data_IF_135487621868
#
_entry.id   IF_135487621868
#
_cell.length_a   1.000
_cell.length_b   1.000
_cell.length_c   1.000
_cell.angle_alpha   90.00
_cell.angle_beta   90.00
_cell.angle_gamma   90.00
#
_symmetry.space_group_name_H-M   'P 1'
#
loop_
_entity.id
_entity.type
_entity.pdbx_description
1 polymer ?
#
# COMPACT_ATOMS: atom_id res chain seq x y z
N UNK A 1 10.72 13.87 -12.19
CA UNK A 1 9.77 12.69 -11.60
C UNK A 1 8.27 12.43 -12.54
N UNK A 2 7.75 13.43 -13.37
CA UNK A 2 7.11 13.19 -14.56
C UNK A 2 7.30 11.44 -15.17
N UNK A 3 8.57 11.11 -15.41
CA UNK A 3 8.64 9.21 -15.77
C UNK A 3 7.67 8.72 -15.33
N UNK A 4 8.17 8.80 -13.72
CA UNK A 4 7.03 7.32 -13.10
C UNK A 4 5.91 7.21 -13.26
N UNK A 5 4.93 8.12 -13.45
CA UNK A 5 3.32 8.33 -13.43
C UNK A 5 3.49 7.24 -15.06
N UNK A 6 3.69 8.24 -15.95
CA UNK A 6 3.64 7.71 -16.99
C UNK A 6 4.17 6.22 -17.75
N UNK A 7 5.01 5.74 -16.82
CA UNK A 7 5.57 4.51 -16.70
C UNK A 7 4.49 3.68 -16.26
N UNK A 8 3.83 3.71 -15.34
CA UNK A 8 2.72 3.28 -14.21
C UNK A 8 1.49 2.81 -15.23
N UNK A 9 1.10 4.67 -16.03
CA UNK A 9 -0.02 4.19 -17.03
C UNK A 9 -0.05 3.47 -18.34
N UNK A 10 1.37 3.71 -18.60
CA UNK A 10 1.68 2.31 -19.88
C UNK A 10 1.38 1.03 -19.61
N UNK A 11 2.34 0.81 -17.89
CA UNK A 11 1.88 -0.62 -17.51
C UNK A 11 0.58 -0.88 -17.12
N UNK A 12 -0.20 -0.18 -16.61
CA UNK A 12 -1.51 -0.01 -16.80
C UNK A 12 -2.29 -0.72 -17.99
N UNK A 13 -1.95 0.06 -18.66
CA UNK A 13 -2.49 -0.30 -20.45
C UNK A 13 -2.49 -1.63 -20.71
N UNK A 14 -1.11 -2.48 -20.13
CA UNK A 14 -0.70 -3.89 -20.71
C UNK A 14 -1.44 -5.00 -20.56
N UNK A 15 -2.08 -4.81 -18.70
CA UNK A 15 -3.09 -5.78 -18.39
C UNK A 15 -4.43 -5.42 -18.04
N UNK A 16 -4.42 -4.28 -18.51
CA UNK A 16 -6.28 -3.63 -18.71
C UNK A 16 -7.25 -2.86 -19.63
N UNK A 17 -8.39 -3.57 -19.81
CA UNK A 17 -9.03 -3.77 -21.29
C UNK A 17 -10.92 -3.10 -21.03
N UNK A 18 -11.04 -2.04 -21.49
CA UNK A 18 -12.76 -2.00 -21.28
C UNK A 18 -13.18 -3.15 -22.30
N UNK A 19 -13.82 -3.83 -21.26
CA UNK A 19 -14.48 -4.96 -22.40
C UNK A 19 -15.98 -4.75 -22.92
N UNK A 20 -16.32 -3.79 -22.51
CA UNK A 20 -18.16 -3.67 -22.80
C UNK A 20 -18.45 -2.29 -22.81
N UNK A 21 -18.84 -1.21 -23.29
CA UNK A 21 -19.61 -0.05 -22.86
C UNK A 21 -21.22 0.13 -23.34
N UNK A 22 -22.06 -0.20 -23.12
CA UNK A 22 -23.38 -0.09 -23.57
C UNK A 22 -23.99 1.42 -23.04
N UNK A 23 -24.57 2.22 -23.61
CA UNK A 23 -24.76 3.75 -23.20
C UNK A 23 -25.90 3.48 -24.31
N UNK A 24 -27.38 3.46 -23.62
CA UNK A 24 -28.42 3.38 -24.81
C UNK A 24 -29.79 3.71 -23.80
N UNK A 25 -30.99 4.36 -24.20
CA UNK A 25 -32.29 4.23 -23.60
C UNK A 25 -32.44 2.52 -22.74
N UNK A 26 -31.82 1.66 -22.66
CA UNK A 26 -32.28 0.70 -21.75
C UNK A 26 -31.17 0.97 -20.47
N UNK A 27 -30.15 1.62 -20.86
CA UNK A 27 -29.17 1.99 -19.67
C UNK A 27 -27.83 2.10 -19.69
N UNK A 28 -27.07 2.16 -18.63
CA UNK A 28 -25.58 2.50 -19.16
C UNK A 28 -24.88 1.55 -18.04
N UNK A 29 -24.34 0.78 -18.44
CA UNK A 29 -23.50 -0.40 -18.26
C UNK A 29 -21.96 -0.19 -18.89
N UNK A 30 -21.34 -0.10 -17.87
CA UNK A 30 -19.47 -0.07 -18.69
C UNK A 30 -18.38 -1.46 -18.01
N UNK A 31 -18.50 -2.40 -18.53
CA UNK A 31 -17.89 -3.46 -17.86
C UNK A 31 -15.70 -3.43 -18.63
N UNK A 32 -15.12 -3.63 -17.27
CA UNK A 32 -13.77 -3.70 -17.62
C UNK A 32 -13.14 -5.00 -17.45
N UNK A 33 -11.95 -5.51 -17.39
CA UNK A 33 -11.20 -6.89 -17.18
C UNK A 33 -9.73 -6.10 -16.94
N UNK A 34 -9.47 -6.86 -15.75
CA UNK A 34 -8.03 -7.16 -15.64
C UNK A 34 -6.92 -7.73 -15.42
N UNK A 35 -5.73 -8.04 -15.71
CA UNK A 35 -4.83 -9.18 -16.06
C UNK A 35 -4.08 -9.20 -14.37
N UNK A 36 -4.50 -10.37 -13.39
CA UNK A 36 -3.48 -10.50 -12.33
C UNK A 36 -2.15 -10.38 -12.36
N UNK A 37 -1.72 -11.33 -13.27
CA UNK A 37 -0.52 -12.40 -13.61
C UNK A 37 0.07 -11.30 -14.00
N UNK A 38 -0.31 -10.65 -15.21
CA UNK A 38 0.66 -9.74 -15.81
C UNK A 38 0.46 -7.88 -14.80
N UNK A 39 0.15 -7.91 -14.13
CA UNK A 39 0.31 -6.89 -13.11
C UNK A 39 1.41 -7.57 -12.49
N UNK A 40 1.44 -8.44 -11.84
CA UNK A 40 2.35 -9.40 -10.47
C UNK A 40 3.80 -8.87 -11.21
N UNK A 41 3.69 -8.98 -12.93
CA UNK A 41 5.10 -9.14 -13.36
C UNK A 41 5.51 -7.55 -13.20
N UNK A 42 4.61 -6.61 -13.19
CA UNK A 42 4.88 -4.92 -13.18
C UNK A 42 5.02 -4.34 -12.40
N UNK A 43 4.66 -4.91 -11.12
CA UNK A 43 4.76 -4.88 -9.37
C UNK A 43 5.60 -3.49 -9.38
N UNK A 44 6.96 -3.55 -9.41
CA UNK A 44 7.86 -2.88 -9.46
C UNK A 44 7.57 -1.42 -9.36
N UNK A 45 7.06 -1.31 -10.94
CA UNK A 45 6.77 -0.26 -11.41
C UNK A 45 5.39 0.79 -10.69
N UNK A 46 4.47 0.36 -10.12
CA UNK A 46 3.44 0.93 -9.27
C UNK A 46 4.21 0.86 -7.65
N UNK A 47 4.99 0.15 -7.52
CA UNK A 47 5.54 0.82 -6.41
C UNK A 47 6.01 1.35 -6.12
N UNK A 48 7.35 1.76 -7.27
CA UNK A 48 7.65 3.35 -7.36
C UNK A 48 6.75 4.77 -7.83
N UNK A 49 5.71 4.14 -8.51
CA UNK A 49 4.71 5.64 -8.98
C UNK A 49 3.94 5.61 -8.13
N UNK A 50 3.33 4.61 -7.64
CA UNK A 50 1.69 4.66 -7.40
C UNK A 50 1.60 4.51 -4.97
N UNK A 51 2.71 3.61 -5.15
CA UNK A 51 2.68 3.00 -3.58
C UNK A 51 3.48 3.83 -3.07
N UNK A 52 3.93 4.46 -1.55
CA UNK A 52 4.46 4.97 -0.54
C UNK A 52 5.22 4.01 -0.71
N UNK A 53 6.63 4.41 -1.04
CA UNK A 53 7.67 3.99 -0.45
C UNK A 53 8.12 3.11 0.97
N UNK A 54 7.24 3.81 1.79
CA UNK A 54 7.84 3.50 3.15
C UNK A 54 7.85 2.22 3.53
N UNK A 55 6.40 0.80 3.07
CA UNK A 55 6.79 -0.22 3.07
C UNK A 55 7.57 -1.37 2.04
N UNK A 56 8.37 -2.17 2.92
CA UNK A 56 9.57 -3.28 2.53
C UNK A 56 8.93 -3.49 0.87
N UNK A 57 10.35 -4.20 0.17
CA UNK A 57 9.53 -4.79 -0.82
C UNK A 57 9.13 -6.34 -0.47
N UNK A 58 9.14 -7.03 0.72
CA UNK A 58 8.76 -8.23 1.11
C UNK A 58 7.16 -8.01 1.71
N UNK A 59 6.74 -6.32 2.06
CA UNK A 59 5.54 -5.84 2.26
C UNK A 59 4.73 -5.77 1.11
N UNK A 60 4.76 -6.01 0.01
CA UNK A 60 4.72 -5.96 -1.27
C UNK A 60 4.48 -7.51 -2.37
N UNK A 61 5.69 -8.01 -2.21
CA UNK A 61 5.37 -8.91 -2.54
C UNK A 61 4.85 -10.47 -1.56
N UNK A 62 3.84 -9.74 -0.14
CA UNK A 62 3.30 -10.94 0.29
C UNK A 62 1.78 -10.29 0.50
N UNK A 63 1.45 -8.95 -0.17
CA UNK A 63 0.51 -8.84 -0.35
C UNK A 63 -0.33 -8.23 -1.59
N UNK A 64 0.13 -8.88 -2.50
CA UNK A 64 0.29 -8.31 -3.97
C UNK A 64 -1.15 -8.20 -4.55
N UNK A 65 -1.97 -9.47 -4.17
CA UNK A 65 -3.29 -8.98 -4.66
C UNK A 65 -4.47 -8.32 -3.86
N UNK A 66 -3.69 -8.16 -2.55
CA UNK A 66 -4.54 -6.87 -2.06
C UNK A 66 -3.77 -5.80 -2.70
N UNK A 67 -2.98 -5.31 -2.62
CA UNK A 67 -2.21 -3.93 -3.46
C UNK A 67 -3.10 -4.07 -4.81
N UNK A 68 -3.15 -5.14 -5.55
CA UNK A 68 -4.02 -4.71 -6.62
C UNK A 68 -5.34 -4.07 -6.64
N UNK A 69 -5.93 -4.91 -5.63
CA UNK A 69 -7.44 -4.66 -5.90
C UNK A 69 -7.88 -3.52 -5.04
N UNK A 70 -6.94 -3.22 -3.96
CA UNK A 70 -7.08 -2.06 -3.30
C UNK A 70 -6.71 -0.63 -3.80
N UNK A 71 -5.31 -0.36 -4.43
CA UNK A 71 -5.58 0.60 -5.00
C UNK A 71 -5.25 0.26 -6.99
N UNK A 72 -4.60 -0.72 -7.08
CA UNK A 72 -4.43 -0.43 -8.62
C UNK A 72 -5.63 -0.96 -9.44
N UNK A 73 -6.60 -1.30 -9.22
CA UNK A 73 -7.98 -1.98 -9.69
C UNK A 73 -9.00 -0.71 -9.20
N UNK A 74 -8.53 -0.07 -8.43
CA UNK A 74 -9.24 1.20 -7.86
C UNK A 74 -8.74 2.56 -8.39
N UNK A 75 -7.79 3.13 -9.19
CA UNK A 75 -7.02 3.87 -9.75
C UNK A 75 -8.01 3.52 -11.32
N UNK A 76 -8.08 2.50 -11.63
CA UNK A 76 -8.51 1.69 -13.32
C UNK A 76 -9.90 2.64 -13.05
N UNK A 77 -10.71 1.73 -11.81
CA UNK A 77 -11.92 2.26 -11.45
C UNK A 77 -12.64 3.86 -12.21
N UNK A 78 -11.18 4.69 -11.46
CA UNK A 78 -11.61 6.14 -11.13
C UNK A 78 -11.54 6.86 -12.78
N UNK A 79 -10.05 6.01 -13.22
CA UNK A 79 -9.83 6.59 -14.75
C UNK A 79 -10.83 6.40 -15.76
N UNK A 80 -11.51 4.87 -15.53
CA UNK A 80 -12.65 4.32 -16.63
C UNK A 80 -14.16 5.35 -16.21
N UNK A 81 -13.93 5.76 -15.43
CA UNK A 81 -15.29 6.70 -15.04
C UNK A 81 -14.67 8.21 -15.13
N UNK A 82 -13.54 8.69 -14.76
CA UNK A 82 -13.53 10.16 -15.68
C UNK A 82 -13.27 10.17 -17.73
N UNK A 83 -13.02 9.28 -17.72
CA UNK A 83 -13.15 8.92 -18.93
C UNK A 83 -14.40 9.25 -19.57
N UNK A 84 -15.49 8.95 -18.66
CA UNK A 84 -16.59 9.13 -19.35
C UNK A 84 -17.55 9.81 -18.83
N UNK A 85 -17.08 10.74 -17.62
CA UNK A 85 -18.13 12.18 -17.31
C UNK A 85 -17.16 13.42 -17.46
N UNK A 86 -15.80 13.45 -17.90
CA UNK A 86 -15.04 14.16 -17.79
C UNK A 86 -15.78 15.43 -18.97
N UNK A 87 -15.80 14.70 -20.22
CA UNK A 87 -16.29 15.47 -21.42
C UNK A 87 -17.82 15.27 -21.39
N UNK A 88 -18.40 14.43 -20.52
CA UNK A 88 -19.89 13.93 -21.46
C UNK A 88 -20.81 14.61 -20.08
N UNK A 89 -22.23 15.06 -20.10
CA UNK A 89 -23.27 14.72 -19.14
C UNK A 89 -23.77 13.58 -19.67
N UNK A 90 -24.02 12.87 -18.64
CA UNK A 90 -25.11 11.62 -18.99
C UNK A 90 -26.16 11.62 -18.13
N UNK A 91 -27.46 11.55 -18.93
CA UNK A 91 -28.83 11.73 -17.85
C UNK A 91 -28.90 10.59 -16.98
N UNK A 92 -28.57 9.57 -17.09
CA UNK A 92 -28.41 8.11 -16.27
C UNK A 92 -27.19 8.03 -15.40
N UNK A 93 -27.35 7.12 -14.37
CA UNK A 93 -26.81 6.63 -13.67
C UNK A 93 -25.80 5.63 -14.29
N UNK A 94 -24.78 5.30 -14.30
CA UNK A 94 -23.73 4.37 -15.25
C UNK A 94 -23.56 3.57 -13.73
N UNK A 95 -23.38 1.87 -14.19
CA UNK A 95 -23.05 0.76 -13.15
C UNK A 95 -21.65 0.44 -13.84
N UNK A 96 -20.73 0.06 -12.99
CA UNK A 96 -19.62 0.00 -13.71
C UNK A 96 -18.94 -1.55 -12.68
N UNK A 97 -18.73 -2.04 -13.46
CA UNK A 97 -17.92 -3.15 -13.00
C UNK A 97 -16.45 -3.80 -13.46
N UNK A 98 -15.47 -4.08 -12.45
CA UNK A 98 -13.94 -4.48 -13.45
C UNK A 98 -14.14 -6.17 -12.75
N UNK A 99 -13.68 -7.00 -14.03
CA UNK A 99 -13.34 -8.30 -13.77
C UNK A 99 -11.85 -8.95 -13.60
N UNK A 100 -11.48 -9.24 -12.87
CA UNK A 100 -10.09 -9.65 -12.62
C UNK A 100 -9.44 -11.16 -12.81
N UNK A 101 -9.09 -11.16 -14.25
CA UNK A 101 -8.07 -12.79 -14.70
C UNK A 101 -7.40 -13.39 -13.55
N UNK A 102 -6.92 -14.07 -13.00
CA UNK A 102 -5.77 -14.77 -13.01
C UNK A 102 -5.64 -16.07 -12.91
N UNK A 103 -4.38 -16.83 -12.52
CA UNK A 103 -4.20 -17.79 -12.13
C UNK A 103 -4.39 -18.50 -11.31
N UNK A 104 -5.30 -19.75 -10.68
CA UNK A 104 -5.24 -20.34 -9.31
C UNK A 104 -3.61 -20.88 -8.93
N UNK A 105 -3.74 -21.47 -8.33
CA UNK A 105 -2.29 -22.65 -7.67
C UNK A 105 -2.18 -23.62 -8.52
N UNK A 106 -3.05 -24.40 -9.35
CA UNK A 106 -2.91 -25.26 -10.28
C UNK A 106 -2.61 -24.76 -11.90
N UNK A 107 -2.56 -23.85 -11.74
CA UNK A 107 -1.95 -22.82 -13.04
C UNK A 107 -3.74 -22.90 -14.11
N UNK A 108 -4.62 -23.26 -13.97
CA UNK A 108 -6.00 -22.70 -14.30
C UNK A 108 -6.59 -21.42 -14.24
N UNK A 109 -6.73 -21.09 -15.23
CA UNK A 109 -7.17 -19.33 -15.67
C UNK A 109 -8.28 -19.09 -15.24
N UNK A 110 -8.84 -18.36 -14.08
CA UNK A 110 -9.98 -18.18 -12.95
C UNK A 110 -10.56 -16.45 -13.25
N UNK A 111 -11.91 -16.48 -13.29
CA UNK A 111 -12.25 -14.55 -13.52
C UNK A 111 -13.26 -14.71 -12.41
N UNK A 112 -12.94 -13.47 -11.68
CA UNK A 112 -13.77 -12.57 -10.37
C UNK A 112 -14.23 -11.48 -11.10
N UNK A 113 -15.13 -11.66 -10.42
CA UNK A 113 -15.81 -9.60 -10.49
C UNK A 113 -14.75 -8.75 -9.38
N UNK A 114 -13.90 -8.49 -9.82
CA UNK A 114 -13.30 -7.44 -8.40
C UNK A 114 -14.24 -6.78 -7.61
N UNK A 115 -14.10 -5.53 -8.32
CA UNK A 115 -15.00 -4.04 -7.64
C UNK A 115 -16.27 -3.68 -8.76
N UNK A 116 -17.74 -3.03 -8.00
CA UNK A 116 -18.68 -2.89 -8.56
C UNK A 116 -19.24 -1.30 -8.03
N UNK A 117 -19.25 -0.18 -9.21
CA UNK A 117 -19.77 0.53 -8.54
C UNK A 117 -20.67 1.50 -9.65
N UNK A 118 -21.60 2.81 -9.08
CA UNK A 118 -22.33 3.53 -10.08
C UNK A 118 -21.76 4.47 -10.06
N UNK A 119 -21.99 5.81 -10.74
CA UNK A 119 -21.60 6.75 -11.02
C UNK A 119 -22.61 8.18 -11.62
N UNK A 120 -22.81 8.94 -11.42
CA UNK A 120 -24.15 9.71 -12.09
C UNK A 120 -23.42 11.17 -12.52
N UNK A 121 -24.17 12.04 -13.03
CA UNK A 121 -23.76 13.61 -13.14
C UNK A 121 -23.94 14.34 -12.17
N UNK A 122 -24.95 14.15 -11.02
CA UNK A 122 -24.86 14.79 -10.30
C UNK A 122 -24.04 14.62 -8.97
N UNK A 123 -23.29 13.14 -9.14
CA UNK A 123 -21.83 13.32 -8.47
C UNK A 123 -20.69 14.00 -8.90
N UNK A 124 -20.59 13.90 -11.05
CA UNK A 124 -19.68 14.16 -11.46
C UNK A 124 -19.86 15.79 -11.41
N UNK A 125 -20.68 16.46 -11.34
CA UNK A 125 -20.73 18.13 -10.60
C UNK A 125 -20.03 18.98 -9.72
N UNK A 126 -19.69 17.84 -8.36
CA UNK A 126 -19.24 18.29 -7.50
C UNK A 126 -17.29 17.43 -7.53
N UNK A 127 -16.89 16.95 -8.67
CA UNK A 127 -16.01 16.88 -8.78
C UNK A 127 -15.05 17.60 -9.31
N UNK A 128 -13.67 18.00 -8.63
CA UNK A 128 -12.72 18.32 -9.62
C UNK A 128 -11.73 17.85 -10.10
N UNK A 129 -11.85 16.57 -11.40
CA UNK A 129 -10.87 15.40 -11.85
C UNK A 129 -9.35 15.84 -11.44
N UNK A 130 -8.87 17.04 -11.91
CA UNK A 130 -7.62 17.74 -12.08
C UNK A 130 -6.97 17.37 -10.45
N UNK A 131 -8.11 17.54 -9.45
CA UNK A 131 -7.38 17.73 -8.50
C UNK A 131 -7.81 16.87 -7.26
N UNK A 132 -8.45 15.83 -7.99
CA UNK A 132 -9.23 14.58 -7.45
C UNK A 132 -7.92 13.31 -6.57
N UNK A 133 -7.92 13.32 -5.53
CA UNK A 133 -6.84 12.09 -5.18
C UNK A 133 -7.98 10.90 -5.31
N UNK A 134 -7.16 9.86 -6.23
CA UNK A 134 -8.19 8.77 -6.82
C UNK A 134 -7.76 7.58 -5.27
N UNK A 135 -7.05 8.18 -4.33
CA UNK A 135 -7.34 7.46 -2.93
C UNK A 135 -8.77 7.22 -2.53
N UNK A 136 -9.55 8.63 -2.94
CA UNK A 136 -10.92 8.46 -1.86
C UNK A 136 -11.58 8.23 -3.32
N UNK A 137 -11.40 7.96 -3.62
CA UNK A 137 -12.35 7.01 -5.04
C UNK A 137 -13.98 6.15 -4.76
N UNK A 138 -13.66 5.32 -3.81
CA UNK A 138 -14.44 4.79 -3.28
C UNK A 138 -15.47 5.39 -2.69
N UNK A 139 -14.95 6.46 -1.81
CA UNK A 139 -15.69 7.52 -1.12
C UNK A 139 -17.15 8.25 -1.69
N UNK A 140 -16.73 8.67 -2.94
CA UNK A 140 -17.23 9.33 -3.96
C UNK A 140 -17.91 8.34 -4.99
N UNK A 141 -17.85 7.41 -5.19
CA UNK A 141 -18.57 6.73 -6.24
C UNK A 141 -19.40 5.98 -5.39
N UNK A 142 -21.04 5.67 -6.25
CA UNK A 142 -22.14 5.28 -5.70
C UNK A 142 -22.03 3.58 -4.79
N UNK A 143 -22.21 3.28 -3.93
CA UNK A 143 -22.39 1.73 -3.71
C UNK A 143 -21.05 1.23 -4.29
N UNK A 144 -19.48 1.80 -4.00
CA UNK A 144 -18.79 1.25 -4.58
C UNK A 144 -18.29 -0.22 -3.30
N UNK A 145 -17.86 -1.23 -3.73
CA UNK A 145 -18.11 -2.99 -3.51
C UNK A 145 -16.47 -3.30 -3.92
N UNK A 146 -15.98 -3.77 -3.15
CA UNK A 146 -15.24 -5.35 -3.50
C UNK A 146 -16.25 -6.35 -3.24
N UNK A 147 -15.73 -7.17 -4.18
CA UNK A 147 -17.27 -8.17 -4.14
C UNK A 147 -16.43 -9.67 -3.45
N UNK A 148 -17.58 -10.56 -2.83
CA UNK A 148 -17.30 -11.34 -2.06
C UNK A 148 -16.50 -12.31 -2.63
N UNK A 149 -16.19 -12.62 -3.84
CA UNK A 149 -15.46 -13.26 -4.31
C UNK A 149 -14.00 -12.95 -4.17
N UNK A 150 -13.90 -11.53 -4.83
CA UNK A 150 -12.23 -10.73 -5.11
C UNK A 150 -12.15 -10.78 -3.00
N UNK A 151 -13.42 -10.62 -1.80
CA UNK A 151 -12.95 -10.69 -0.71
C UNK A 151 -12.12 -11.89 0.05
N UNK A 152 -12.94 -13.55 -0.84
CA UNK A 152 -12.23 -15.16 -0.60
C UNK A 152 -11.11 -14.85 -0.89
N UNK A 153 -10.51 -14.44 -2.64
CA UNK A 153 -9.64 -14.19 -3.15
C UNK A 153 -8.50 -13.68 -2.36
N UNK A 154 -8.71 -12.73 -1.34
CA UNK A 154 -7.55 -11.98 -0.67
C UNK A 154 -7.17 -12.61 0.42
N UNK A 155 -7.85 -13.84 1.10
CA UNK A 155 -8.21 -13.96 2.28
C UNK A 155 -6.28 -14.78 2.61
N UNK A 156 -6.17 -15.54 1.50
CA UNK A 156 -4.47 -15.89 2.22
C UNK A 156 -3.39 -15.01 1.81
N UNK A 157 -3.94 -13.99 1.79
CA UNK A 157 -2.27 -12.69 1.81
C UNK A 157 -2.65 -12.14 3.51
N UNK A 158 -1.73 -11.92 3.86
CA UNK A 158 -1.96 -11.32 5.33
C UNK A 158 -2.58 -9.76 5.40
N UNK A 159 -3.40 -9.65 6.44
CA UNK A 159 -4.37 -8.17 6.46
C UNK A 159 -3.66 -6.94 6.21
N UNK A 160 -4.03 -6.16 5.03
CA UNK A 160 -3.68 -5.14 5.01
C UNK A 160 -3.90 -4.10 6.21
N UNK A 161 -4.95 -4.32 6.64
CA UNK A 161 -5.51 -3.57 7.93
C UNK A 161 -4.07 -4.40 8.87
N UNK A 162 -3.49 -3.35 9.48
CA UNK A 162 -2.85 -3.14 10.41
C UNK A 162 -3.81 -3.69 11.85
N UNK A 163 -4.06 -4.50 12.33
CA UNK A 163 -5.00 -4.63 13.30
C UNK A 163 -5.24 -2.93 13.67
N UNK A 164 -6.15 -2.64 13.30
CA UNK A 164 -7.41 -1.40 14.51
C UNK A 164 -7.86 -1.51 15.56
N UNK A 165 -7.16 -2.66 16.52
CA UNK A 165 -7.16 -2.42 18.05
C UNK A 165 -6.79 -1.18 18.61
N UNK A 166 -7.79 -0.27 19.02
CA UNK A 166 -7.21 0.35 19.51
C UNK A 166 -7.61 1.85 18.56
N UNK A 167 -8.80 2.85 19.13
CA UNK A 167 -9.21 3.99 18.80
C UNK A 167 -7.67 5.15 19.57
N UNK A 168 -6.54 4.99 19.12
CA UNK A 168 -5.57 6.60 19.14
C UNK A 168 -5.07 6.39 17.58
N UNK A 169 -4.91 7.52 17.21
CA UNK A 169 -4.13 8.06 16.25
C UNK A 169 -2.83 7.34 16.33
N UNK A 170 -2.17 6.37 15.78
CA UNK A 170 -1.08 6.51 15.92
C UNK A 170 0.22 7.36 16.07
N UNK A 171 0.06 7.79 17.71
CA UNK A 171 1.74 8.95 17.98
C UNK A 171 2.75 8.05 17.96
N UNK A 172 3.27 9.31 17.62
CA UNK A 172 5.16 8.72 17.75
C UNK A 172 5.62 7.93 18.45
N UNK A 173 6.11 6.89 18.62
CA UNK A 173 6.59 5.95 19.17
C UNK A 173 7.56 6.11 19.38
N UNK A 174 8.41 6.85 20.68
CA UNK A 174 10.02 7.52 20.37
C UNK A 174 10.89 6.21 20.85
N UNK A 175 10.30 5.18 21.16
CA UNK A 175 11.15 4.28 21.80
C UNK A 175 11.87 3.31 20.67
N UNK A 176 10.28 3.10 20.03
CA UNK A 176 10.55 2.24 18.01
C UNK A 176 11.20 2.92 17.34
N UNK A 177 11.38 4.31 17.47
CA UNK A 177 12.02 5.15 16.83
C UNK A 177 13.94 5.38 16.81
N UNK A 178 13.67 5.26 18.32
CA UNK A 178 15.10 4.94 19.19
C UNK A 178 15.41 3.40 19.30
N UNK A 179 14.43 2.20 18.97
CA UNK A 179 15.24 0.89 18.69
C UNK A 179 15.52 0.59 16.90
N UNK A 180 14.16 1.20 16.28
CA UNK A 180 14.96 1.21 14.85
C UNK A 180 16.66 1.70 14.40
N UNK A 181 16.57 3.19 15.32
CA UNK A 181 17.63 3.69 15.07
C UNK A 181 19.14 3.00 15.83
N UNK A 182 18.93 2.26 16.72
CA UNK A 182 19.79 1.17 17.10
C UNK A 182 19.81 -0.14 16.46
N UNK A 183 18.72 -1.01 15.99
CA UNK A 183 19.20 -1.85 14.96
C UNK A 183 19.98 -1.09 13.78
N UNK A 184 19.41 -0.06 12.93
CA UNK A 184 20.37 0.06 12.03
C UNK A 184 21.98 0.38 12.30
N UNK A 185 22.07 0.83 13.52
CA UNK A 185 23.82 1.25 14.01
C UNK A 185 24.01 0.04 14.39
N UNK A 186 23.45 -1.22 14.54
CA UNK A 186 24.07 -2.48 14.62
C UNK A 186 24.85 -3.25 13.86
N UNK A 187 24.09 -2.85 12.71
CA UNK A 187 24.93 -3.28 11.06
C UNK A 187 26.24 -2.80 11.05
N UNK A 188 27.14 -1.99 12.16
CA UNK A 188 28.30 -1.24 12.35
C UNK A 188 29.37 -2.45 13.32
N UNK A 189 28.62 -3.07 14.00
CA UNK A 189 29.30 -3.63 14.91
C UNK A 189 28.73 -5.31 15.50
N UNK A 190 27.88 -5.73 15.02
CA UNK A 190 26.95 -7.27 15.14
C UNK A 190 26.89 -7.91 13.68
N UNK A 191 27.24 -9.16 13.26
CA UNK A 191 26.89 -9.91 11.92
C UNK A 191 25.49 -10.42 11.81
N UNK A 192 25.10 -10.36 12.99
CA UNK A 192 23.27 -10.37 12.60
C UNK A 192 22.64 -9.49 12.26
N UNK A 193 22.13 -8.91 11.05
CA UNK A 193 21.11 -8.09 10.90
C UNK A 193 20.13 -7.95 11.45
N UNK A 194 19.77 -6.73 12.12
CA UNK A 194 17.88 -6.74 13.09
C UNK A 194 17.82 -6.13 12.12
N UNK A 195 17.86 -5.66 11.65
CA UNK A 195 16.69 -4.78 10.46
C UNK A 195 15.72 -6.30 10.19
N UNK A 196 16.08 -7.14 9.58
CA UNK A 196 15.40 -8.21 8.79
C UNK A 196 14.93 -9.20 9.32
N UNK A 197 14.93 -8.50 11.23
CA UNK A 197 14.08 -9.43 12.17
C UNK A 197 12.79 -9.08 12.51
N UNK A 198 11.91 -9.77 12.96
CA UNK A 198 10.73 -9.22 13.22
C UNK A 198 9.99 -8.24 13.95
N UNK A 199 10.94 -7.70 14.64
CA UNK A 199 11.57 -6.74 16.04
C UNK A 199 12.30 -5.58 14.99
N UNK A 200 12.83 -5.52 13.99
CA UNK A 200 13.47 -4.27 12.93
C UNK A 200 12.18 -3.97 12.26
N UNK A 201 11.70 -5.17 11.73
CA UNK A 201 9.93 -4.55 11.11
C UNK A 201 9.13 -3.83 11.68
N UNK A 202 8.71 -4.28 13.12
CA UNK A 202 8.32 -3.82 13.80
C UNK A 202 8.55 -2.61 14.25
N UNK A 203 9.48 -2.00 14.78
CA UNK A 203 10.00 -0.64 15.11
C UNK A 203 10.66 0.30 14.11
N UNK A 204 10.32 -0.18 12.57
CA UNK A 204 10.21 0.26 11.66
C UNK A 204 8.94 1.40 11.76
N UNK A 205 8.31 -0.33 11.53
CA UNK A 205 6.40 0.43 11.10
C UNK A 205 6.23 1.46 12.40
N UNK A 206 6.20 1.04 13.60
CA UNK A 206 5.96 1.82 14.37
C UNK A 206 6.43 3.12 14.67
N UNK A 207 7.94 3.13 14.28
CA UNK A 207 8.72 4.38 14.21
C UNK A 207 7.98 5.48 12.81
N UNK A 208 7.36 5.03 11.96
CA UNK A 208 6.75 5.93 10.95
C UNK A 208 5.99 6.92 11.15
N UNK A 209 5.34 7.09 11.84
CA UNK A 209 4.29 8.42 12.65
C UNK A 209 5.37 9.12 12.95
N UNK A 210 6.32 9.09 13.71
CA UNK A 210 7.32 10.12 14.05
C UNK A 210 7.45 10.88 12.55
N UNK A 211 7.92 10.23 11.70
CA UNK A 211 7.87 11.30 10.23
C UNK A 211 7.08 12.81 10.14
N UNK A 212 5.44 12.09 11.15
CA UNK A 212 4.67 12.91 10.59
C UNK A 212 4.24 14.02 11.37
N UNK A 213 4.49 13.37 12.90
CA UNK A 213 4.70 14.70 13.70
C UNK A 213 5.75 15.35 14.27
N UNK A 214 7.10 15.19 13.81
CA UNK A 214 8.64 15.53 14.55
C UNK A 214 9.06 15.97 12.77
N UNK A 215 9.86 16.78 13.14
CA UNK A 215 10.74 17.82 12.32
C UNK A 215 11.66 16.79 11.72
N UNK A 216 12.47 17.05 10.63
CA UNK A 216 13.45 15.97 10.05
C UNK A 216 14.55 16.43 10.97
N UNK A 217 14.72 17.73 11.89
CA UNK A 217 16.19 17.91 12.76
C UNK A 217 15.80 17.43 13.83
N UNK A 218 14.50 17.17 14.61
CA UNK A 218 14.36 15.86 15.85
C UNK A 218 14.52 14.64 15.40
N UNK A 219 14.00 14.32 14.62
CA UNK A 219 14.30 12.77 14.09
C UNK A 219 15.86 12.23 13.78
N UNK A 220 16.65 13.64 13.65
CA UNK A 220 18.05 13.36 13.23
C UNK A 220 18.85 13.49 14.42
N UNK A 221 18.17 14.07 15.29
CA UNK A 221 18.64 14.13 17.16
C UNK A 221 18.52 12.84 17.92
N UNK A 222 17.35 12.18 17.36
CA UNK A 222 16.76 11.10 18.34
C UNK A 222 18.03 10.02 17.78
N UNK A 223 18.14 10.11 16.27
CA UNK A 223 18.70 9.04 15.51
C UNK A 223 20.42 8.90 16.31
N UNK A 224 21.06 10.11 15.82
CA UNK A 224 22.47 10.55 16.56
C UNK A 224 22.31 10.06 18.06
N UNK A 225 21.34 10.95 18.83
CA UNK A 225 21.84 10.06 20.29
C UNK A 225 22.04 8.75 20.48
N UNK A 226 20.75 7.80 20.00
CA UNK A 226 20.84 6.55 20.30
C UNK A 226 22.18 5.87 19.72
N UNK A 227 22.70 6.28 18.02
CA UNK A 227 24.00 6.01 17.79
C UNK A 227 25.28 6.25 18.56
N UNK A 228 24.92 7.04 18.95
CA UNK A 228 26.10 7.74 20.09
C UNK A 228 26.09 6.69 21.16
N UNK A 229 24.70 6.81 21.62
CA UNK A 229 24.78 5.60 22.61
C UNK A 229 25.50 4.20 22.63
N UNK A 230 25.47 3.37 21.46
CA UNK A 230 26.32 2.66 20.96
C UNK A 230 27.37 2.67 20.72
N UNK A 231 27.91 3.49 20.29
CA UNK A 231 29.27 3.86 19.82
C UNK A 231 29.85 4.03 21.26
N UNK A 232 29.21 4.57 21.77
CA UNK A 232 30.28 4.93 23.58
C UNK A 232 30.13 2.97 24.42
N UNK A 233 28.86 2.10 24.11
CA UNK A 233 28.95 1.40 24.24
C UNK A 233 29.62 0.07 23.59
N UNK A 234 30.01 0.54 22.68
CA UNK A 234 31.32 -0.86 21.88
C UNK A 234 32.67 0.10 22.27
N UNK A 235 32.61 1.32 22.37
CA UNK A 235 34.20 2.17 23.21
C UNK A 235 34.44 0.86 24.34
N UNK A 236 34.04 1.35 25.10
CA UNK A 236 33.58 0.88 26.43
C UNK A 236 33.82 -0.89 26.83
N UNK A 237 32.67 -1.18 26.50
CA UNK A 237 32.35 -2.68 26.09
C UNK A 237 32.85 -3.17 25.36
N UNK A 238 33.09 -3.19 23.84
CA UNK A 238 33.77 -4.09 23.05
C UNK A 238 32.34 -4.76 21.98
N UNK A 239 32.41 -4.96 21.08
CA UNK A 239 31.54 -5.37 20.11
C UNK A 239 30.40 -7.14 20.42
N UNK A 240 31.17 -7.50 21.56
CA UNK A 240 30.50 -8.01 21.65
C UNK A 240 29.35 -7.99 22.74
N UNK A 241 29.40 -6.51 23.88
CA UNK A 241 28.40 -6.30 24.74
C UNK A 241 27.64 -5.39 23.84
N UNK A 242 27.90 -5.06 22.29
CA UNK A 242 26.82 -4.24 21.87
C UNK A 242 25.83 -5.34 21.06
N UNK A 243 26.57 -6.39 20.94
CA UNK A 243 25.67 -7.43 20.47
C UNK A 243 24.44 -8.49 21.60
N UNK A 244 25.68 -8.22 22.65
CA UNK A 244 24.24 -8.88 23.51
C UNK A 244 23.34 -7.82 24.05
N UNK A 245 23.66 -6.44 23.68
CA UNK A 245 23.04 -5.50 24.49
C UNK A 245 21.86 -5.27 23.03
N UNK A 246 22.05 -5.48 21.78
CA UNK A 246 20.88 -5.68 20.72
C UNK A 246 19.93 -7.00 20.53
N UNK A 247 20.57 -8.21 21.18
CA UNK A 247 19.67 -9.14 21.78
C UNK A 247 18.68 -8.93 22.76
N UNK A 248 18.95 -8.19 23.45
CA UNK A 248 18.31 -7.54 25.03
C UNK A 248 17.14 -6.62 24.15
N UNK A 249 17.22 -5.66 23.61
CA UNK A 249 16.30 -4.78 22.63
C UNK A 249 15.68 -5.64 21.52
N UNK A 250 16.17 -6.32 21.00
CA UNK A 250 15.38 -7.24 19.90
C UNK A 250 13.93 -8.07 20.76
N UNK A 251 14.66 -8.65 21.76
CA UNK A 251 13.63 -9.59 22.89
C UNK A 251 12.22 -8.64 23.30
N UNK A 252 12.59 -7.38 23.65
CA UNK A 252 12.18 -6.30 24.14
C UNK A 252 10.40 -5.99 23.27
N UNK A 253 11.86 -5.59 22.01
CA UNK A 253 10.06 -4.86 21.28
C UNK A 253 10.05 -6.24 20.39
N UNK A 254 10.29 -7.34 20.35
CA UNK A 254 9.42 -8.61 20.02
C UNK A 254 7.90 -9.11 21.25
N UNK A 255 8.49 -8.39 22.54
CA UNK A 255 7.34 -8.78 23.36
C UNK A 255 6.00 -7.55 22.79
N UNK A 256 6.24 -6.41 22.23
CA UNK A 256 5.47 -5.66 22.17
C UNK A 256 4.25 -6.14 20.85
N UNK A 257 5.25 -6.94 20.32
CA UNK A 257 4.54 -8.01 18.83
C UNK A 257 3.05 -8.35 18.94
N UNK A 258 3.21 -9.18 20.41
CA UNK A 258 1.89 -10.14 20.97
C UNK A 258 0.75 -8.65 22.22
#
# INVERSE_FOLDING_TARGET
MASSEEDAYSALKSFSTLTSKTINDAGCLVTASMDFNKYAEKLAIFRDAWLSRDYSVDFYQQRRKQIFVYVVVKRFAELVTEALYSDKTLSSTCAFSITVTYDDKFGASQKLTAVTWKFDDSTNKKMVWEKFDARNFADVAIDYKVSPDAVSWLSDEPSMSDEKNGTTEPTCQLDMLNANAAFIRATTYCKKDYMDTPAGVYALSMSRPCAQSMTEAQIKDAFMKTADQIDNLAKAKGRVAVCKWMDGLEREVKRQIN
#
